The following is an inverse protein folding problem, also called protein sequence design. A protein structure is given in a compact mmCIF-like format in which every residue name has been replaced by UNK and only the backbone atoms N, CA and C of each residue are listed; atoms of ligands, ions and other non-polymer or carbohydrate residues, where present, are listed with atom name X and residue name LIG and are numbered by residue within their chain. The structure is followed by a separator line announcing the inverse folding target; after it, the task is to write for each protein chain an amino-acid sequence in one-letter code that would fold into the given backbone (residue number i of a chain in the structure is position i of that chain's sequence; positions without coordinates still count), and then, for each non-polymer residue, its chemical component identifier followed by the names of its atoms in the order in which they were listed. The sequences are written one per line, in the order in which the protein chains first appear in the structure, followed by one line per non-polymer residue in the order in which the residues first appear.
data_IF_684628867019
#
_entry.id   IF_684628867019
#
_cell.length_a   1.000
_cell.length_b   1.000
_cell.length_c   1.000
_cell.angle_alpha   90.00
_cell.angle_beta   90.00
_cell.angle_gamma   90.00
#
_symmetry.space_group_name_H-M   'P 1'
#
loop_
_entity.id
_entity.type
_entity.pdbx_description
1 polymer ?
#
# COMPACT_ATOMS: atom_id res chain seq x y z
N UNK A 1 -0.87 19.08 -6.89
CA UNK A 1 0.68 18.88 -6.67
C UNK A 1 1.01 20.03 -6.36
N UNK A 2 1.19 20.93 -7.10
CA UNK A 2 2.38 22.11 -6.70
C UNK A 2 1.49 22.80 -5.69
N UNK A 3 0.37 22.97 -5.23
CA UNK A 3 -0.36 23.07 -4.05
C UNK A 3 -0.01 22.34 -3.10
N UNK A 4 -0.21 21.42 -3.49
CA UNK A 4 0.31 20.25 -2.28
C UNK A 4 2.00 20.20 -1.61
N UNK A 5 3.14 20.52 -3.03
CA UNK A 5 4.67 20.36 -2.49
C UNK A 5 4.47 21.74 -1.80
N UNK A 6 3.49 22.64 -2.47
CA UNK A 6 3.99 24.75 -1.24
C UNK A 6 3.61 24.27 0.07
N UNK A 7 2.90 23.60 0.29
CA UNK A 7 2.07 23.33 1.58
C UNK A 7 2.99 22.33 2.44
N UNK A 8 3.82 21.68 2.18
CA UNK A 8 4.33 20.57 2.37
C UNK A 8 3.56 19.44 2.79
N UNK A 9 2.31 19.29 2.11
CA UNK A 9 1.90 18.22 2.22
C UNK A 9 2.32 17.23 1.38
N UNK A 10 2.22 15.65 1.92
CA UNK A 10 2.89 14.57 1.43
C UNK A 10 1.71 14.06 0.62
N UNK A 11 2.25 13.77 -0.74
CA UNK A 11 1.59 12.84 -1.65
C UNK A 11 1.97 11.56 -1.53
N UNK A 12 0.64 10.82 -1.13
CA UNK A 12 0.16 9.53 -0.97
C UNK A 12 0.02 9.08 -2.02
N UNK A 13 0.31 7.70 -3.05
CA UNK A 13 0.08 7.19 -4.22
C UNK A 13 0.07 5.67 -3.76
N UNK A 14 -0.16 5.10 -2.49
CA UNK A 14 -1.05 4.01 -2.15
C UNK A 14 -1.80 3.64 -3.09
N UNK A 15 -3.37 4.33 -2.94
CA UNK A 15 -4.24 3.98 -3.76
C UNK A 15 -4.50 4.53 -5.06
N UNK A 16 -3.44 4.80 -5.85
CA UNK A 16 -3.42 5.48 -7.20
C UNK A 16 -2.70 4.51 -8.04
N UNK A 17 -3.43 4.30 -9.19
CA UNK A 17 -3.32 3.07 -10.13
C UNK A 17 -1.98 3.75 -11.27
N UNK A 18 -1.40 2.51 -11.91
CA UNK A 18 -0.26 3.06 -12.25
C UNK A 18 0.38 4.52 -12.76
N UNK A 19 -0.47 4.75 -13.97
CA UNK A 19 -0.27 5.74 -14.71
C UNK A 19 -0.20 7.17 -14.19
N UNK A 20 -1.06 6.83 -13.28
CA UNK A 20 -1.25 8.66 -12.11
C UNK A 20 -0.36 8.58 -11.59
N UNK A 21 0.41 7.26 -11.04
CA UNK A 21 1.43 7.54 -9.79
C UNK A 21 2.79 7.85 -10.43
N UNK A 22 2.82 7.18 -12.13
CA UNK A 22 4.23 7.94 -12.71
C UNK A 22 4.03 9.04 -12.92
N UNK A 23 2.70 9.75 -13.36
CA UNK A 23 2.70 11.40 -13.91
C UNK A 23 2.98 11.81 -12.53
N UNK A 24 2.23 11.11 -11.55
CA UNK A 24 2.20 12.27 -10.21
C UNK A 24 4.30 12.10 -9.68
N UNK A 25 4.77 11.29 -9.56
CA UNK A 25 5.91 10.96 -9.33
C UNK A 25 6.95 12.28 -10.19
N UNK A 26 6.90 12.12 -11.25
CA UNK A 26 7.34 13.09 -12.53
C UNK A 26 7.01 14.27 -12.24
N UNK A 27 6.13 14.81 -12.13
CA UNK A 27 5.55 16.03 -11.99
C UNK A 27 5.85 17.02 -10.57
N UNK A 28 5.88 15.58 -9.51
CA UNK A 28 6.36 16.04 -7.74
C UNK A 28 7.46 17.08 -7.80
N UNK A 29 7.64 17.89 -7.47
CA UNK A 29 9.08 18.60 -6.94
C UNK A 29 9.85 17.88 -5.60
N UNK A 30 9.05 17.35 -5.00
CA UNK A 30 9.08 16.70 -3.56
C UNK A 30 9.19 15.48 -3.36
N UNK A 31 9.93 14.78 -2.58
CA UNK A 31 9.36 13.13 -2.52
C UNK A 31 7.67 12.93 -2.59
N UNK A 32 7.57 11.87 -2.65
CA UNK A 32 5.88 11.14 -3.09
C UNK A 32 6.64 10.05 -1.73
N UNK A 33 5.43 9.17 -1.76
CA UNK A 33 5.47 7.43 -1.56
C UNK A 33 4.23 6.85 -1.54
N UNK A 34 4.82 5.80 -1.55
CA UNK A 34 3.23 4.60 -1.11
C UNK A 34 3.34 4.50 0.14
N UNK A 35 2.87 5.04 1.05
CA UNK A 35 2.88 5.02 2.55
C UNK A 35 2.59 3.29 3.18
N UNK A 36 1.29 2.93 2.51
CA UNK A 36 1.66 1.35 2.50
C UNK A 36 1.10 0.51 1.09
N UNK A 37 1.92 -0.82 0.82
CA UNK A 37 2.05 -1.31 -0.26
C UNK A 37 2.67 -2.28 -0.18
N UNK A 38 2.65 -3.39 -0.77
CA UNK A 38 3.41 -4.78 -0.98
C UNK A 38 3.80 -4.80 -2.50
N UNK A 39 4.96 -5.36 -2.77
CA UNK A 39 5.18 -5.74 -3.87
C UNK A 39 4.86 -6.89 -4.84
N UNK A 40 4.79 -6.71 -6.07
CA UNK A 40 4.00 -7.52 -6.83
C UNK A 40 4.00 -9.30 -7.08
N UNK A 41 4.58 -9.86 -5.33
CA UNK A 41 4.07 -10.87 -5.54
C UNK A 41 2.98 -11.81 -5.32
N UNK A 42 2.11 -11.37 -5.70
CA UNK A 42 0.75 -11.62 -5.89
C UNK A 42 -0.02 -10.62 -6.68
N UNK A 43 -0.75 -10.97 -8.01
CA UNK A 43 -1.13 -10.16 -8.42
C UNK A 43 -2.50 -9.80 -7.84
N UNK A 44 -2.66 -8.21 -7.42
CA UNK A 44 -3.25 -7.52 -6.29
C UNK A 44 -3.26 -6.22 -7.32
N UNK A 45 -4.70 -5.46 -7.25
CA UNK A 45 -4.31 -3.94 -7.85
C UNK A 45 -3.90 -2.68 -6.78
N UNK A 46 -3.67 -3.36 -5.81
CA UNK A 46 -2.69 -2.55 -4.47
C UNK A 46 -1.41 -2.24 -4.67
N UNK A 47 -1.31 -3.64 -5.07
CA UNK A 47 0.73 -3.93 -5.50
C UNK A 47 1.02 -3.40 -6.07
N UNK A 48 2.38 -2.85 -5.89
CA UNK A 48 3.24 -2.44 -7.00
C UNK A 48 4.59 -3.06 -7.70
N UNK A 49 3.96 -3.20 -8.84
CA UNK A 49 5.20 -3.77 -9.83
C UNK A 49 6.51 -3.54 -9.20
N UNK A 50 7.82 -4.13 -10.00
CA UNK A 50 9.31 -3.39 -9.81
C UNK A 50 9.54 -2.46 -10.06
N UNK A 51 9.24 -2.56 -11.41
CA UNK A 51 8.74 -1.35 -12.37
C UNK A 51 8.87 0.45 -11.45
N UNK A 52 7.02 0.16 -11.18
CA UNK A 52 6.71 0.79 -10.11
C UNK A 52 7.25 1.29 -8.85
N UNK A 53 8.05 0.50 -8.32
CA UNK A 53 8.49 0.52 -6.75
C UNK A 53 10.24 1.16 -7.27
N UNK A 54 10.85 1.01 -8.40
CA UNK A 54 12.43 1.85 -8.99
C UNK A 54 11.28 2.82 -9.36
N UNK A 55 10.69 3.19 -10.25
CA UNK A 55 10.60 4.50 -10.49
C UNK A 55 9.87 5.58 -9.37
N UNK A 56 9.67 5.14 -8.24
CA UNK A 56 9.49 5.96 -6.95
C UNK A 56 10.78 6.00 -6.27
N UNK A 57 11.69 5.12 -6.57
CA UNK A 57 12.75 4.69 -5.53
C UNK A 57 14.04 5.74 -5.92
N UNK A 58 13.90 6.09 -7.68
CA UNK A 58 14.89 6.68 -8.77
C UNK A 58 14.49 8.69 -8.02
N UNK A 59 12.68 8.43 -8.15
CA UNK A 59 12.60 9.92 -7.46
C UNK A 59 12.56 10.40 -5.80
N UNK A 60 13.71 9.49 -5.29
CA UNK A 60 13.83 9.48 -3.90
C UNK A 60 12.87 9.77 -3.24
N UNK A 61 11.53 9.16 -3.19
CA UNK A 61 10.39 8.99 -3.08
C UNK A 61 10.41 7.49 -1.92
N UNK A 62 9.55 7.28 -0.80
CA UNK A 62 9.67 6.44 -0.28
C UNK A 62 8.28 5.11 -0.04
N UNK A 63 8.39 3.99 0.36
CA UNK A 63 7.51 3.32 0.18
C UNK A 63 6.97 2.24 1.76
N UNK A 64 6.23 2.39 2.12
CA UNK A 64 5.51 1.86 3.50
C UNK A 64 5.57 0.04 3.40
N UNK A 65 5.80 -0.82 3.42
CA UNK A 65 5.39 -2.19 3.57
C UNK A 65 3.99 -2.21 3.99
N UNK A 66 3.39 -2.84 3.60
CA UNK A 66 2.43 -3.43 4.26
C UNK A 66 1.94 -4.80 4.64
N UNK A 67 1.75 -5.04 5.89
CA UNK A 67 1.51 -6.49 6.25
C UNK A 67 0.07 -6.52 5.97
N UNK A 68 -0.74 -6.60 5.32
CA UNK A 68 -1.77 -6.70 5.15
C UNK A 68 -2.11 -7.65 4.50
N UNK A 69 -2.57 -8.95 5.10
CA UNK A 69 -2.53 -10.22 4.43
C UNK A 69 -2.86 -10.82 3.08
N UNK A 70 -4.13 -10.29 3.09
CA UNK A 70 -4.62 -10.15 1.23
C UNK A 70 -3.89 -9.93 0.53
N UNK A 71 -2.86 -9.07 0.68
CA UNK A 71 -2.38 -8.77 -0.44
C UNK A 71 -0.88 -9.05 -0.28
N UNK A 72 -0.59 -10.26 0.18
CA UNK A 72 0.34 -11.17 0.25
C UNK A 72 -0.05 -13.15 -0.46
N UNK A 73 0.60 -13.16 -0.92
CA UNK A 73 0.75 -15.03 -1.21
C UNK A 73 -0.11 -15.97 -0.78
N UNK A 74 0.25 -16.31 0.48
CA UNK A 74 -0.78 -16.75 1.40
C UNK A 74 -2.09 -16.68 1.54
N UNK A 75 -2.08 -15.24 1.56
CA UNK A 75 -3.05 -14.76 1.87
C UNK A 75 -3.74 -14.45 3.52
N UNK A 76 -4.52 -15.35 4.61
CA UNK A 76 -5.01 -15.28 5.58
C UNK A 76 -3.95 -16.13 6.32
N UNK A 77 -3.17 -17.15 5.30
CA UNK A 77 -2.27 -17.96 6.38
C UNK A 77 -0.39 -17.55 6.27
N UNK A 78 -0.72 -16.13 5.85
CA UNK A 78 0.46 -15.15 6.08
C UNK A 78 1.06 -15.61 7.25
N UNK A 79 2.63 -15.96 7.35
CA UNK A 79 3.20 -15.35 8.72
C UNK A 79 4.11 -14.12 8.80
N UNK A 80 4.68 -14.16 9.85
CA UNK A 80 5.62 -13.06 9.93
C UNK A 80 7.05 -13.30 9.30
N UNK A 81 7.47 -14.30 8.97
CA UNK A 81 8.43 -14.77 8.12
C UNK A 81 7.86 -14.47 6.82
N UNK A 82 7.16 -15.13 6.40
CA UNK A 82 6.96 -14.39 4.95
C UNK A 82 6.45 -12.98 4.42
N UNK A 83 6.28 -12.01 5.52
CA UNK A 83 6.61 -10.75 5.88
C UNK A 83 7.68 -10.28 5.66
N UNK A 84 8.74 -10.73 6.32
CA UNK A 84 10.22 -10.37 6.42
C UNK A 84 10.37 -10.52 4.99
N UNK A 85 10.06 -11.82 4.24
CA UNK A 85 10.40 -12.39 3.24
C UNK A 85 10.06 -11.37 1.99
N UNK A 86 8.62 -10.60 2.09
CA UNK A 86 8.54 -9.63 1.60
C UNK A 86 8.93 -8.27 1.52
N UNK A 87 9.15 -8.11 2.46
CA UNK A 87 10.22 -7.06 3.05
C UNK A 87 11.35 -6.30 2.73
N UNK A 88 12.05 -8.07 2.68
CA UNK A 88 13.30 -8.14 2.25
C UNK A 88 13.84 -8.09 0.53
N UNK A 89 12.48 -8.75 0.05
CA UNK A 89 12.19 -8.49 -1.39
C UNK A 89 12.45 -7.11 -2.29
N UNK A 90 11.36 -6.09 -1.28
CA UNK A 90 11.57 -4.96 -1.38
C UNK A 90 12.36 -3.62 -0.92
N UNK A 91 13.00 -4.24 -0.25
CA UNK A 91 14.28 -3.19 0.15
C UNK A 91 15.57 -3.54 -0.83
N UNK A 92 15.38 -4.80 -1.50
CA UNK A 92 16.04 -4.92 -2.54
C UNK A 92 16.12 -4.57 -3.30
N UNK A 93 14.93 -4.09 -3.82
CA UNK A 93 14.03 -3.23 -5.09
C UNK A 93 14.61 -1.39 -4.91
N UNK A 94 13.96 -1.45 -3.65
CA UNK A 94 14.15 -0.01 -3.61
C UNK A 94 15.44 1.17 -2.55
N UNK A 95 15.99 -0.31 -2.07
CA UNK A 95 17.03 0.34 -1.13
C UNK A 95 16.51 0.36 0.36
N UNK A 96 17.56 0.59 1.26
CA UNK A 96 16.73 0.16 2.75
C UNK A 96 16.54 1.47 3.33
N UNK A 97 17.14 2.98 2.62
CA UNK A 97 16.81 4.14 3.23
C UNK A 97 15.65 4.56 2.54
N UNK A 98 15.19 3.76 1.98
CA UNK A 98 13.47 4.01 1.29
C UNK A 98 12.70 3.54 1.33
N UNK A 99 13.17 2.18 2.74
CA UNK A 99 12.22 1.38 2.75
C UNK A 99 11.28 1.81 4.28
N UNK A 100 10.32 1.56 4.52
CA UNK A 100 10.07 1.54 6.10
C UNK A 100 8.37 0.31 6.14
N UNK A 101 7.92 0.47 7.21
CA UNK A 101 6.56 -0.38 7.91
C UNK A 101 5.38 0.87 7.75
N UNK A 102 4.24 0.36 6.78
CA UNK A 102 2.93 0.84 6.92
C UNK A 102 1.63 -0.32 6.57
N UNK A 103 1.78 -0.55 7.60
CA UNK A 103 0.92 -1.69 8.12
C UNK A 103 -0.10 -2.04 7.59
N UNK A 104 -0.90 -0.68 7.31
CA UNK A 104 -2.32 -0.31 7.09
C UNK A 104 -3.14 -1.17 7.88
N UNK A 105 -2.73 -1.32 8.76
CA UNK A 105 -3.51 -2.17 10.23
C UNK A 105 -4.36 -0.90 10.90
N UNK A 106 -5.56 -0.95 10.76
CA UNK A 106 -6.08 0.11 12.10
C UNK A 106 -6.95 -1.12 13.42
N UNK A 107 -6.98 -0.25 14.74
CA UNK A 107 -7.01 -0.61 15.76
C UNK A 107 -8.53 -1.13 15.91
N UNK A 108 -8.88 -1.65 17.04
CA UNK A 108 -10.70 -1.75 16.98
C UNK A 108 -11.47 -1.23 15.95
N UNK A 109 -11.13 -2.18 15.04
CA UNK A 109 -11.92 -2.03 13.63
C UNK A 109 -12.75 -3.57 13.65
N UNK A 110 -14.11 -3.38 13.49
CA UNK A 110 -15.05 -4.93 12.82
C UNK A 110 -15.51 -5.14 12.06
N UNK A 111 -16.02 -5.98 11.40
CA UNK A 111 -16.51 -6.11 10.30
C UNK A 111 -17.81 -5.61 9.49
N UNK A 112 -18.42 -4.44 10.27
CA UNK A 112 -19.08 -3.98 10.39
C UNK A 112 -18.50 -2.51 9.96
N UNK A 113 -17.20 -2.07 10.11
CA UNK A 113 -16.52 -0.91 9.78
C UNK A 113 -16.01 -1.45 8.55
N UNK A 114 -15.62 -2.56 7.80
CA UNK A 114 -15.27 -2.42 6.84
C UNK A 114 -16.49 -2.66 5.84
N UNK A 115 -17.34 -3.32 5.60
CA UNK A 115 -18.17 -3.52 5.46
C UNK A 115 -19.15 -2.12 5.19
N UNK A 116 -19.01 -1.48 6.25
CA UNK A 116 -19.48 0.25 6.01
C UNK A 116 -18.70 0.89 5.08
N UNK A 117 -17.44 1.00 4.86
CA UNK A 117 -16.54 1.12 4.05
C UNK A 117 -16.20 0.97 2.30
N UNK A 118 -16.92 -0.47 2.95
CA UNK A 118 -17.22 -1.03 1.25
C UNK A 118 -18.30 -1.10 0.68
N UNK A 119 -19.50 -0.46 1.51
CA UNK A 119 -20.65 0.01 0.68
C UNK A 119 -20.92 2.10 0.83
N UNK A 120 -19.38 2.22 0.23
CA UNK A 120 -19.17 3.73 0.23
C UNK A 120 -19.85 4.61 1.92
N UNK A 121 -19.49 4.35 2.78
CA UNK A 121 -20.25 4.94 4.08
C UNK A 121 -21.64 4.62 4.28
N UNK A 122 -22.25 3.57 3.39
CA UNK A 122 -23.38 3.32 3.95
C UNK A 122 -24.80 4.40 2.68
N UNK A 123 -24.02 4.52 1.92
CA UNK A 123 -24.84 5.64 0.71
C UNK A 123 -25.00 5.13 -0.38
N UNK A 124 -24.63 3.93 -0.48
CA UNK A 124 -25.14 2.92 -1.80
C UNK A 124 -24.37 1.84 -2.25
N UNK A 125 -24.11 2.10 -3.58
CA UNK A 125 -23.64 0.69 -3.64
C UNK A 125 -22.25 0.00 -3.58
N UNK A 126 -22.26 -1.45 -3.33
CA UNK A 126 -20.65 -1.37 -2.95
C UNK A 126 -19.64 -1.08 -3.60
N UNK A 127 -18.57 -0.40 -3.30
CA UNK A 127 -17.35 -0.39 -4.12
C UNK A 127 -16.32 -0.79 -3.98
N UNK A 128 -16.68 -2.03 -3.04
CA UNK A 128 -15.45 -3.00 -3.31
C UNK A 128 -16.30 -4.79 -2.91
N UNK A 129 -15.53 -5.72 -3.02
CA UNK A 129 -16.58 -6.90 -2.94
C UNK A 129 -16.71 -6.69 -0.67
N UNK A 130 -17.58 -6.84 -0.12
CA UNK A 130 -17.94 -6.79 1.31
C UNK A 130 -16.88 -8.22 1.80
N UNK A 131 -16.50 -7.55 2.66
CA UNK A 131 -15.69 -8.20 3.88
C UNK A 131 -16.37 -9.52 4.73
N UNK A 132 -16.52 -10.94 4.50
CA UNK A 132 -17.21 -12.00 5.29
C UNK A 132 -16.82 -11.89 6.66
N UNK A 133 -15.05 -11.60 6.63
CA UNK A 133 -14.68 -11.50 7.98
C UNK A 133 -13.47 -10.37 7.82
N UNK A 134 -12.79 -10.08 9.01
CA UNK A 134 -11.87 -8.89 9.55
C UNK A 134 -10.87 -10.32 9.09
N UNK A 135 -9.79 -9.59 8.22
CA UNK A 135 -8.52 -10.14 7.81
C UNK A 135 -7.72 -9.77 9.00
N UNK A 136 -7.32 -10.55 9.16
CA UNK A 136 -6.30 -11.39 10.31
C UNK A 136 -4.99 -10.39 10.13
N UNK A 137 -4.30 -10.28 11.20
CA UNK A 137 -3.00 -10.54 11.50
C UNK A 137 -2.11 -11.09 10.51
N UNK A 138 -0.44 -11.30 10.38
CA UNK A 138 0.12 -11.86 10.35
C UNK A 138 0.52 -13.16 10.84
N UNK A 139 0.43 -14.30 11.08
CA UNK A 139 0.49 -15.30 12.36
C UNK A 139 2.04 -15.48 12.81
N UNK A 140 2.28 -15.70 14.19
CA UNK A 140 3.10 -15.83 14.71
C UNK A 140 4.37 -16.86 14.25
#
# INVERSE_FOLDING_TARGET
IDEMNKLGILIDLSHVGPKTSSDAIKFSKKPVAYTHCCPMLKKHARNKTDEQLREIADADGFVGFASYTPFLPKGEDTTLDDCITALDYLINIVGEEKAGIGTDWVQDQDIHFFNYLSYDKGKGRPTSTPHKKVPSMPKG
#
